data_IF_265531858267
#
_entry.id   IF_265531858267
#
_cell.length_a   1.000
_cell.length_b   1.000
_cell.length_c   1.000
_cell.angle_alpha   90.00
_cell.angle_beta   90.00
_cell.angle_gamma   90.00
#
_symmetry.space_group_name_H-M   'P 1'
#
loop_
_entity.id
_entity.type
_entity.pdbx_description
1 polymer ?
#
# COMPACT_ATOMS: atom_id res chain seq x y z
N UNK A 1 -7.25 13.32 19.99
CA UNK A 1 -6.34 12.88 18.63
C UNK A 1 -4.93 12.43 20.03
N UNK A 2 -4.26 11.61 19.41
CA UNK A 2 -3.02 11.05 20.34
C UNK A 2 -2.18 12.01 19.94
N UNK A 3 -1.11 12.22 21.67
CA UNK A 3 -0.10 12.84 21.19
C UNK A 3 1.17 12.33 20.08
N UNK A 4 1.83 13.16 19.55
CA UNK A 4 3.10 12.18 19.12
C UNK A 4 3.86 11.26 20.11
N UNK A 5 4.32 11.29 21.26
CA UNK A 5 4.61 10.40 21.82
C UNK A 5 4.17 8.79 21.85
N UNK A 6 3.28 8.88 22.13
CA UNK A 6 2.10 7.69 22.20
C UNK A 6 1.79 6.93 20.45
N UNK A 7 1.59 8.40 19.27
CA UNK A 7 2.12 7.45 18.23
C UNK A 7 3.12 6.87 18.13
N UNK A 8 4.38 7.65 18.40
CA UNK A 8 5.65 6.90 17.98
C UNK A 8 6.18 6.48 18.82
N UNK A 9 5.92 5.66 20.24
CA UNK A 9 5.68 4.85 20.66
C UNK A 9 4.63 3.72 20.44
N UNK A 10 4.12 3.67 20.26
CA UNK A 10 2.86 2.48 19.67
C UNK A 10 3.63 2.14 18.06
N UNK A 11 3.96 3.10 17.48
CA UNK A 11 4.35 2.27 15.99
C UNK A 11 5.50 1.49 16.00
N UNK A 12 6.64 1.80 17.25
CA UNK A 12 7.68 1.28 17.13
C UNK A 12 7.99 0.33 17.94
N UNK A 13 6.99 -0.12 19.22
CA UNK A 13 6.49 -1.01 19.31
C UNK A 13 5.88 -2.06 18.85
N UNK A 14 4.91 -1.76 17.99
CA UNK A 14 4.54 -2.89 16.70
C UNK A 14 5.50 -3.38 15.76
N UNK A 15 6.48 -2.91 15.29
CA UNK A 15 7.33 -2.78 14.08
C UNK A 15 8.39 -3.67 15.09
N UNK A 16 8.87 -2.77 16.49
CA UNK A 16 10.24 -3.77 17.10
C UNK A 16 9.95 -5.08 17.27
N UNK A 17 8.62 -5.74 18.11
CA UNK A 17 8.07 -6.65 18.27
C UNK A 17 7.77 -7.65 16.68
N UNK A 18 7.75 -7.25 16.26
CA UNK A 18 7.65 -7.76 14.76
C UNK A 18 8.84 -8.22 14.13
N UNK A 19 9.60 -7.27 14.13
CA UNK A 19 11.04 -7.84 13.85
C UNK A 19 11.42 -8.60 14.62
N UNK A 20 11.46 -8.30 15.88
CA UNK A 20 12.38 -9.45 16.97
C UNK A 20 11.89 -10.94 16.40
N UNK A 21 10.68 -10.96 16.74
CA UNK A 21 9.59 -12.23 16.22
C UNK A 21 9.83 -13.03 15.12
N UNK A 22 10.38 -12.69 14.03
CA UNK A 22 10.55 -13.44 12.96
C UNK A 22 12.24 -13.56 12.46
N UNK A 23 12.14 -14.70 12.62
CA UNK A 23 13.50 -15.04 12.15
C UNK A 23 13.45 -14.75 10.66
N UNK A 24 12.64 -14.35 9.76
CA UNK A 24 12.70 -14.58 8.48
C UNK A 24 13.58 -12.54 7.86
N UNK A 25 12.72 -12.20 9.46
CA UNK A 25 13.86 -10.26 9.16
C UNK A 25 14.29 -10.23 9.89
N UNK A 26 14.72 -10.92 10.61
CA UNK A 26 16.14 -10.96 11.80
C UNK A 26 17.45 -11.81 10.61
N UNK A 27 17.40 -12.61 9.51
CA UNK A 27 18.03 -13.07 9.17
C UNK A 27 18.53 -12.03 7.60
N UNK A 28 17.44 -11.52 7.22
CA UNK A 28 17.44 -10.18 6.18
C UNK A 28 18.40 -9.50 6.88
N UNK A 29 18.23 -8.64 8.39
CA UNK A 29 18.87 -7.93 9.08
C UNK A 29 20.58 -8.34 9.46
N UNK A 30 20.65 -9.62 9.15
CA UNK A 30 22.45 -9.87 9.40
C UNK A 30 23.21 -9.30 8.33
N UNK A 31 24.02 -8.11 8.85
CA UNK A 31 25.26 -7.22 8.17
C UNK A 31 26.52 -7.73 8.94
N UNK A 32 27.52 -7.64 8.48
CA UNK A 32 28.69 -7.22 8.91
C UNK A 32 28.94 -5.52 9.38
N UNK A 33 29.79 -5.58 10.50
CA UNK A 33 30.54 -4.31 10.91
C UNK A 33 29.51 -4.21 12.08
N UNK A 34 29.70 -3.02 13.21
CA UNK A 34 29.11 -2.40 14.06
C UNK A 34 27.70 -2.06 13.76
N UNK A 35 27.18 -2.60 14.99
CA UNK A 35 25.38 -1.61 15.01
C UNK A 35 25.33 -0.62 14.77
N UNK A 36 23.89 -0.31 14.01
CA UNK A 36 23.96 1.25 13.71
C UNK A 36 23.20 2.02 14.77
N UNK A 37 23.97 3.48 14.88
CA UNK A 37 23.09 4.33 16.36
C UNK A 37 21.77 4.66 16.06
N UNK A 38 20.94 4.28 14.97
CA UNK A 38 19.65 4.55 14.79
C UNK A 38 19.42 3.10 14.30
N UNK A 39 18.63 2.21 15.07
CA UNK A 39 18.44 0.63 14.94
C UNK A 39 17.55 0.67 13.68
N UNK A 40 17.07 -0.31 13.17
CA UNK A 40 16.10 -0.56 11.97
C UNK A 40 14.78 -0.43 12.48
N UNK A 41 14.58 -0.86 13.82
CA UNK A 41 13.28 -0.64 13.72
C UNK A 41 13.25 0.80 14.32
N UNK A 42 13.51 1.69 14.55
CA UNK A 42 13.67 3.28 14.68
C UNK A 42 13.14 3.92 13.58
N UNK A 43 14.27 3.06 12.58
CA UNK A 43 14.36 3.42 11.04
C UNK A 43 12.99 3.91 10.52
N UNK A 44 12.52 2.57 10.26
CA UNK A 44 10.87 2.09 10.06
C UNK A 44 9.72 3.26 10.62
N UNK A 45 10.42 3.15 11.85
CA UNK A 45 9.33 3.86 12.80
C UNK A 45 9.19 5.23 12.55
N UNK A 46 10.21 5.66 12.22
CA UNK A 46 10.50 6.67 11.72
C UNK A 46 9.65 7.55 10.05
N UNK A 47 10.00 6.44 9.56
CA UNK A 47 9.25 6.44 8.32
C UNK A 47 7.98 6.24 7.76
N UNK A 48 7.27 5.36 8.66
CA UNK A 48 5.83 4.92 8.98
C UNK A 48 5.26 6.01 9.29
N UNK A 49 5.92 6.91 10.37
CA UNK A 49 5.15 8.14 11.15
C UNK A 49 5.68 9.15 9.87
N UNK A 50 6.43 9.60 9.22
CA UNK A 50 6.18 10.14 8.19
C UNK A 50 5.02 10.10 7.47
N UNK A 51 4.37 8.95 7.11
CA UNK A 51 3.50 8.75 5.95
C UNK A 51 2.24 8.83 6.96
N UNK A 52 1.79 8.92 8.11
CA UNK A 52 0.67 8.60 8.87
C UNK A 52 0.86 10.53 8.89
N UNK A 53 1.77 11.07 9.46
CA UNK A 53 1.51 12.64 8.86
C UNK A 53 1.30 13.10 7.75
N UNK A 54 1.19 12.56 6.82
CA UNK A 54 0.58 13.09 5.42
C UNK A 54 1.62 13.75 4.92
N UNK A 55 3.10 13.71 5.10
CA UNK A 55 4.81 14.43 4.62
C UNK A 55 5.10 13.89 3.56
N UNK A 56 4.89 13.63 2.62
CA UNK A 56 5.44 13.13 1.38
C UNK A 56 6.75 13.69 1.13
N UNK A 57 7.18 15.10 1.31
CA UNK A 57 8.53 15.07 1.38
C UNK A 57 9.59 15.05 2.26
N UNK A 58 10.48 14.26 2.08
CA UNK A 58 11.08 14.18 3.38
C UNK A 58 12.48 15.03 3.58
N UNK A 59 12.34 15.68 2.40
CA UNK A 59 13.53 16.95 3.05
C UNK A 59 12.69 17.86 4.18
N UNK A 60 11.26 17.95 3.37
CA UNK A 60 10.63 19.19 4.27
C UNK A 60 10.11 18.37 5.91
N UNK A 61 9.90 17.07 5.74
CA UNK A 61 9.88 16.36 7.04
C UNK A 61 10.88 16.35 7.70
N UNK A 62 12.06 16.17 7.52
CA UNK A 62 13.36 16.43 7.95
C UNK A 62 13.38 17.77 9.04
N UNK A 63 13.33 18.85 8.29
CA UNK A 63 13.09 20.39 8.38
C UNK A 63 12.31 20.67 9.26
N UNK A 64 11.01 20.26 9.41
CA UNK A 64 10.51 20.36 10.50
C UNK A 64 10.07 19.42 11.64
N UNK A 65 10.38 18.53 11.33
CA UNK A 65 10.45 17.74 12.66
C UNK A 65 11.96 16.93 12.94
N UNK A 66 12.81 17.08 12.65
CA UNK A 66 14.12 16.68 13.21
C UNK A 66 14.53 16.67 14.32
N UNK A 67 14.14 17.96 14.51
CA UNK A 67 14.64 18.81 16.21
C UNK A 67 13.73 18.04 16.70
N UNK A 68 12.18 17.88 16.84
CA UNK A 68 11.21 17.31 17.77
C UNK A 68 10.91 15.81 17.87
N UNK A 69 11.72 14.92 16.76
CA UNK A 69 12.60 13.49 16.84
C UNK A 69 13.51 13.32 17.30
N UNK A 70 14.40 13.97 17.51
CA UNK A 70 15.80 13.74 18.53
C UNK A 70 15.73 13.12 19.69
N UNK A 71 14.69 13.56 20.59
CA UNK A 71 14.42 13.19 21.79
C UNK A 71 14.12 11.77 21.61
N UNK A 72 13.18 11.75 21.15
CA UNK A 72 12.76 10.09 20.64
C UNK A 72 13.81 9.15 20.35
N UNK A 73 14.79 9.60 19.16
CA UNK A 73 15.51 8.99 18.50
C UNK A 73 17.07 9.67 18.68
N UNK A 74 17.62 9.20 19.83
CA UNK A 74 19.13 9.96 19.58
C UNK A 74 19.97 9.93 18.30
N UNK A 75 20.02 8.33 18.21
CA UNK A 75 20.56 8.00 16.79
C UNK A 75 20.24 8.81 15.93
N UNK A 76 19.45 9.53 15.44
CA UNK A 76 18.74 9.89 13.88
C UNK A 76 19.89 10.71 13.48
N UNK A 77 19.98 9.88 12.19
CA UNK A 77 21.46 11.04 11.57
C UNK A 77 20.48 12.07 10.23
N UNK A 78 21.89 12.43 9.37
CA UNK A 78 21.37 12.87 8.33
C UNK A 78 20.38 12.32 7.17
N UNK A 79 19.72 12.99 7.20
CA UNK A 79 18.26 12.81 5.46
C UNK A 79 19.36 11.81 4.78
N UNK A 80 20.29 12.31 4.08
CA UNK A 80 20.76 11.48 3.11
C UNK A 80 21.05 10.06 3.61
N UNK A 81 21.65 9.99 4.76
CA UNK A 81 22.11 8.48 5.03
C UNK A 81 20.65 7.63 5.84
N UNK A 82 19.76 8.62 6.13
CA UNK A 82 18.29 7.98 6.68
C UNK A 82 17.78 7.68 5.49
N UNK A 83 17.98 8.77 4.29
CA UNK A 83 17.09 7.90 2.81
C UNK A 83 17.67 6.69 2.40
N UNK A 84 19.05 6.93 2.23
CA UNK A 84 20.05 5.21 1.60
C UNK A 84 19.42 4.24 2.62
N UNK A 85 19.72 3.83 3.83
CA UNK A 85 19.38 2.97 4.43
C UNK A 85 17.64 2.40 4.71
N UNK A 86 16.71 3.32 4.49
CA UNK A 86 15.50 3.60 4.16
C UNK A 86 15.11 2.29 2.94
N UNK A 87 15.46 2.67 1.73
CA UNK A 87 15.84 2.18 0.52
C UNK A 87 16.14 0.68 0.67
N UNK A 88 17.75 0.47 1.87
CA UNK A 88 17.82 -0.88 1.71
C UNK A 88 16.71 -1.84 2.54
N UNK A 89 16.09 -1.08 3.56
CA UNK A 89 14.94 -1.79 4.59
C UNK A 89 13.45 -1.99 4.09
N UNK A 90 13.76 -1.64 2.38
CA UNK A 90 12.29 -1.31 1.60
C UNK A 90 11.82 -2.97 1.78
N UNK A 91 12.57 -4.15 1.75
CA UNK A 91 11.66 -5.33 1.87
C UNK A 91 11.53 -5.77 3.02
N UNK A 92 11.87 -5.26 4.11
CA UNK A 92 11.87 -5.57 5.66
C UNK A 92 10.62 -4.95 5.98
N UNK A 93 10.58 -3.56 5.53
CA UNK A 93 8.84 -2.93 5.77
C UNK A 93 8.01 -3.41 5.03
N UNK A 94 8.07 -4.52 4.27
CA UNK A 94 7.06 -4.55 3.51
C UNK A 94 6.73 -6.07 4.32
N UNK A 95 8.05 -6.91 4.81
CA UNK A 95 7.76 -8.03 5.71
C UNK A 95 7.03 -7.38 7.00
N UNK A 96 7.16 -6.53 7.71
CA UNK A 96 6.71 -6.15 8.83
C UNK A 96 5.29 -6.02 8.50
N UNK A 97 4.85 -5.44 7.03
CA UNK A 97 3.56 -5.02 6.48
C UNK A 97 2.58 -6.42 6.61
N UNK A 98 3.49 -7.72 6.00
CA UNK A 98 2.67 -9.12 5.78
C UNK A 98 2.87 -9.36 7.32
N UNK A 99 3.61 -9.50 8.17
CA UNK A 99 2.80 -9.71 9.58
C UNK A 99 1.89 -9.15 9.62
N UNK A 100 1.79 -7.84 9.87
CA UNK A 100 0.77 -7.19 10.73
C UNK A 100 -0.90 -7.42 9.55
N UNK A 101 -0.77 -7.65 8.67
CA UNK A 101 -1.90 -8.32 7.42
C UNK A 101 -2.25 -9.80 8.26
N UNK A 102 -1.01 -10.51 8.71
CA UNK A 102 -1.73 -11.78 9.23
C UNK A 102 -2.54 -11.77 10.56
N UNK A 103 -2.08 -10.51 11.36
CA UNK A 103 -2.40 -10.58 12.24
C UNK A 103 -3.75 -10.03 12.23
N UNK A 104 -3.99 -9.08 11.70
CA UNK A 104 -5.49 -8.34 11.57
C UNK A 104 -5.86 -8.97 10.87
N UNK A 105 -5.58 -10.16 9.76
CA UNK A 105 -7.06 -11.00 9.21
C UNK A 105 -7.22 -12.10 10.10
N UNK A 106 -6.48 -12.71 10.99
CA UNK A 106 -6.81 -13.40 12.02
C UNK A 106 -7.90 -13.21 12.88
N UNK A 107 -8.06 -11.88 12.95
CA UNK A 107 -9.47 -11.14 13.83
C UNK A 107 -10.58 -11.01 12.70
N UNK A 108 -10.26 -11.55 11.23
CA UNK A 108 -11.41 -11.36 10.62
C UNK A 108 -11.48 -12.45 10.01
N UNK A 109 -12.66 -13.21 9.71
CA UNK A 109 -12.96 -14.36 8.43
C UNK A 109 -13.96 -13.91 7.58
N UNK A 110 -12.80 -12.79 6.49
CA UNK A 110 -13.39 -12.52 5.74
C UNK A 110 -13.29 -13.29 4.01
N UNK A 111 -14.00 -13.93 3.53
CA UNK A 111 -13.88 -15.00 2.37
C UNK A 111 -13.86 -14.04 0.76
N UNK A 112 -14.48 -12.41 1.01
CA UNK A 112 -14.79 -11.42 0.31
C UNK A 112 -13.16 -10.58 0.23
N UNK A 113 -13.43 -10.57 -0.90
CA UNK A 113 -12.34 -9.22 -1.46
C UNK A 113 -13.05 -8.36 -2.53
N UNK A 114 -12.04 -6.76 -2.63
CA UNK A 114 -12.95 -6.33 -3.69
C UNK A 114 -11.08 -5.91 -4.04
N UNK A 115 -11.58 -5.51 -5.78
CA UNK A 115 -9.89 -5.50 -6.43
C UNK A 115 -10.37 -4.58 -7.38
N UNK A 116 -8.90 -3.25 -7.57
CA UNK A 116 -8.92 -1.90 -7.73
C UNK A 116 -7.79 -1.66 -8.68
N UNK A 117 -7.74 -0.47 -9.37
CA UNK A 117 -6.33 -0.07 -9.72
C UNK A 117 -6.36 1.16 -9.57
N UNK A 118 -5.16 2.50 -9.33
CA UNK A 118 -5.20 3.68 -8.87
C UNK A 118 -4.06 4.31 -9.48
N UNK A 119 -3.72 5.20 -9.95
CA UNK A 119 -2.50 5.96 -10.67
C UNK A 119 -1.56 6.30 -10.09
N UNK A 120 -0.34 5.41 -10.74
CA UNK A 120 1.18 6.01 -9.61
C UNK A 120 1.58 7.28 -10.67
N UNK A 121 1.69 8.52 -11.51
CA UNK A 121 1.99 9.35 -12.06
C UNK A 121 3.51 9.15 -11.64
N UNK A 122 4.64 9.13 -12.23
CA UNK A 122 6.04 9.21 -12.18
C UNK A 122 6.66 10.00 -12.62
N UNK A 123 6.46 10.94 -13.36
CA UNK A 123 7.07 11.85 -13.84
C UNK A 123 6.49 13.06 -15.05
N UNK A 124 6.45 14.19 -15.32
CA UNK A 124 5.50 15.34 -16.40
C UNK A 124 5.42 14.57 -17.31
N UNK A 125 4.47 14.40 -17.59
CA UNK A 125 3.50 13.67 -19.29
C UNK A 125 4.93 13.98 -20.44
N UNK A 126 5.10 15.51 -20.31
CA UNK A 126 6.00 16.03 -20.77
C UNK A 126 7.57 15.64 -20.99
N UNK A 127 7.85 15.55 -19.93
CA UNK A 127 9.46 15.12 -19.37
C UNK A 127 10.12 13.29 -19.83
N UNK A 128 8.33 12.57 -20.26
CA UNK A 128 8.57 11.17 -19.95
C UNK A 128 9.60 10.41 -20.58
N UNK A 129 9.75 11.75 -22.73
CA UNK A 129 10.60 10.45 -23.52
C UNK A 129 12.00 11.13 -23.51
N UNK A 130 12.48 11.91 -22.47
CA UNK A 130 13.80 11.75 -22.01
C UNK A 130 14.56 11.27 -20.70
N UNK A 131 15.47 11.05 -20.78
CA UNK A 131 15.96 9.17 -20.03
C UNK A 131 15.52 9.51 -18.58
N UNK A 132 14.29 8.46 -18.17
CA UNK A 132 13.93 8.55 -16.98
C UNK A 132 14.40 7.34 -16.25
N UNK A 133 14.69 7.25 -14.91
CA UNK A 133 15.22 5.93 -13.99
C UNK A 133 13.91 5.14 -14.02
N UNK A 134 12.95 5.28 -14.29
CA UNK A 134 11.70 4.53 -14.83
C UNK A 134 11.71 3.75 -16.03
N UNK A 135 12.78 3.95 -17.11
CA UNK A 135 11.98 3.25 -18.45
C UNK A 135 11.92 2.02 -18.42
N UNK A 136 11.42 1.11 -18.91
CA UNK A 136 10.81 -0.04 -18.95
C UNK A 136 10.10 -0.78 -17.32
N UNK A 137 9.51 0.59 -16.33
CA UNK A 137 8.89 0.04 -15.25
C UNK A 137 8.04 0.60 -15.76
N UNK A 138 7.87 2.02 -16.10
CA UNK A 138 6.53 2.70 -15.94
C UNK A 138 6.51 3.25 -17.56
N UNK A 139 4.79 3.88 -18.22
CA UNK A 139 4.55 3.99 -19.43
C UNK A 139 3.33 4.82 -19.41
N UNK A 140 2.95 4.86 -20.78
CA UNK A 140 1.65 5.88 -20.88
C UNK A 140 0.71 5.15 -20.20
N UNK A 141 -0.55 5.74 -19.44
CA UNK A 141 -1.64 4.92 -19.60
C UNK A 141 -2.30 6.75 -18.94
N UNK A 142 -3.53 5.79 -19.05
CA UNK A 142 -5.47 7.15 -19.05
C UNK A 142 -5.91 6.57 -17.69
N UNK A 143 -6.14 7.38 -17.05
CA UNK A 143 -7.40 7.31 -16.08
C UNK A 143 -8.41 8.18 -16.44
N UNK A 144 -9.41 7.41 -16.63
CA UNK A 144 -10.47 7.58 -17.30
C UNK A 144 -11.80 8.47 -16.02
N UNK A 145 -11.51 8.16 -15.29
CA UNK A 145 -12.17 8.57 -13.72
C UNK A 145 -11.55 10.36 -13.54
N UNK A 146 -10.33 10.28 -13.79
CA UNK A 146 -9.84 11.90 -13.60
C UNK A 146 -9.68 12.72 -14.37
N UNK A 147 -10.14 12.05 -15.83
CA UNK A 147 -9.74 12.59 -17.09
C UNK A 147 -8.10 13.01 -17.56
N UNK A 148 -7.51 11.85 -17.24
CA UNK A 148 -6.03 12.61 -16.68
C UNK A 148 -5.56 11.16 -17.90
N UNK A 149 -4.41 11.63 -18.36
CA UNK A 149 -3.20 11.22 -19.18
C UNK A 149 -1.83 11.36 -18.26
N UNK A 150 -0.92 10.20 -18.16
CA UNK A 150 0.33 9.94 -17.62
C UNK A 150 1.22 9.63 -18.01
N UNK A 151 2.54 9.29 -17.47
CA UNK A 151 3.79 8.50 -17.28
C UNK A 151 3.46 7.98 -16.05
N UNK A 152 3.37 6.78 -15.86
CA UNK A 152 3.74 6.23 -14.55
C UNK A 152 3.45 4.94 -14.56
N UNK A 153 3.37 4.47 -13.34
CA UNK A 153 2.53 2.98 -13.08
C UNK A 153 1.33 2.97 -12.70
N UNK A 154 0.59 1.89 -13.09
CA UNK A 154 -0.56 1.51 -11.62
C UNK A 154 -0.49 0.83 -10.95
N UNK A 155 -0.95 1.20 -9.67
CA UNK A 155 -1.36 0.19 -8.17
C UNK A 155 -2.45 -0.46 -8.23
N UNK A 156 -1.96 -1.80 -8.57
CA UNK A 156 -3.24 -2.41 -8.24
C UNK A 156 -3.22 -3.36 -6.84
N UNK A 157 -4.22 -3.02 -5.98
CA UNK A 157 -4.40 -3.79 -4.79
C UNK A 157 -5.96 -4.91 -4.58
N UNK A 158 -5.74 -6.01 -3.71
CA UNK A 158 -6.85 -6.31 -3.04
C UNK A 158 -7.33 -6.20 -2.04
N UNK A 159 -8.02 -5.80 -1.42
CA UNK A 159 -8.69 -5.25 -0.18
C UNK A 159 -10.13 -6.19 0.31
N UNK A 160 -9.60 -6.45 1.29
CA UNK A 160 -10.93 -6.95 2.56
C UNK A 160 -11.60 -6.06 2.66
N UNK A 161 -12.98 -6.67 2.57
CA UNK A 161 -14.06 -5.96 3.04
C UNK A 161 -14.03 -5.10 4.52
N UNK A 162 -12.93 -4.93 5.34
CA UNK A 162 -12.21 -4.28 6.20
C UNK A 162 -11.74 -2.86 6.14
N UNK A 163 -11.45 -2.92 4.80
CA UNK A 163 -10.22 -2.54 4.13
C UNK A 163 -8.75 -2.68 4.50
N UNK A 164 -8.33 -3.70 4.85
CA UNK A 164 -7.14 -4.28 4.85
C UNK A 164 -6.78 -4.92 3.46
N UNK A 165 -5.80 -4.11 3.25
CA UNK A 165 -4.92 -4.44 1.92
C UNK A 165 -4.33 -5.46 2.16
N UNK A 166 -4.44 -6.55 1.45
CA UNK A 166 -4.58 -8.18 1.57
C UNK A 166 -2.94 -8.44 0.23
N UNK A 167 -3.40 -7.76 -0.70
CA UNK A 167 -2.25 -7.51 -1.61
C UNK A 167 -2.27 -6.50 -2.45
N UNK A 168 -1.06 -6.30 -3.29
CA UNK A 168 -0.72 -5.20 -3.82
C UNK A 168 0.28 -5.38 -5.06
N UNK A 169 0.01 -4.63 -6.71
CA UNK A 169 1.56 -4.78 -7.48
C UNK A 169 1.52 -3.43 -8.19
N UNK A 170 2.94 -3.11 -8.36
CA UNK A 170 2.81 -1.79 -9.44
C UNK A 170 2.88 -2.46 -10.88
N UNK A 171 2.54 -2.24 -12.21
CA UNK A 171 2.45 -2.48 -13.38
C UNK A 171 2.74 -1.03 -14.30
N UNK A 172 2.98 -0.89 -15.21
CA UNK A 172 3.25 0.14 -16.35
C UNK A 172 1.75 0.42 -16.47
N UNK A 173 1.73 1.88 -16.66
CA UNK A 173 0.59 2.41 -16.47
C UNK A 173 -0.60 1.60 -18.04
N UNK A 174 0.12 1.22 -19.12
CA UNK A 174 -0.05 0.94 -20.13
C UNK A 174 -0.80 -0.42 -19.64
N UNK A 175 -0.30 -1.27 -18.63
CA UNK A 175 -0.85 -2.73 -18.88
C UNK A 175 -2.70 -2.39 -18.40
N UNK A 176 -3.20 -3.39 -18.96
CA UNK A 176 -4.85 -3.50 -18.67
C UNK A 176 -4.73 -4.05 -17.02
N UNK A 177 -6.39 -3.63 -16.62
CA UNK A 177 -6.19 -4.29 -15.33
C UNK A 177 -6.60 -5.15 -15.14
N UNK A 178 -7.22 -6.41 -15.62
CA UNK A 178 -7.57 -7.29 -15.85
C UNK A 178 -6.08 -8.40 -15.80
N UNK A 179 -5.14 -8.13 -16.49
CA UNK A 179 -3.97 -8.58 -16.79
C UNK A 179 -3.09 -9.22 -15.56
N UNK A 180 -2.96 -8.30 -14.45
CA UNK A 180 -2.10 -8.67 -13.30
C UNK A 180 -2.87 -9.19 -12.30
N UNK A 181 -3.94 -9.65 -12.33
CA UNK A 181 -5.06 -10.15 -11.36
C UNK A 181 -4.33 -11.50 -10.56
N UNK A 182 -3.81 -12.56 -11.76
CA UNK A 182 -3.74 -13.85 -10.95
C UNK A 182 -1.88 -13.16 -10.62
N UNK A 183 -1.21 -12.69 -11.01
CA UNK A 183 -0.12 -12.29 -10.41
C UNK A 183 0.05 -12.05 -9.19
N UNK A 184 -1.34 -10.75 -9.03
CA UNK A 184 -1.60 -9.96 -7.60
C UNK A 184 -2.15 -10.83 -6.68
N UNK A 185 -3.10 -11.78 -7.15
CA UNK A 185 -3.50 -12.82 -6.17
C UNK A 185 -2.19 -13.72 -5.70
N UNK A 186 -0.97 -14.18 -6.31
CA UNK A 186 -0.08 -14.86 -6.24
C UNK A 186 1.10 -14.25 -4.68
N UNK A 187 1.07 -12.83 -4.67
CA UNK A 187 1.66 -12.36 -4.01
C UNK A 187 1.32 -12.02 -2.72
N UNK A 188 -0.23 -13.01 -2.01
CA UNK A 188 -0.43 -12.75 -0.72
C UNK A 188 -1.08 -14.17 0.01
N UNK A 189 -1.32 -14.59 1.21
CA UNK A 189 -1.89 -15.97 1.31
C UNK A 189 -2.95 -15.52 2.18
N UNK A 190 -4.06 -15.54 1.59
CA UNK A 190 -5.74 -15.28 2.07
C UNK A 190 -6.29 -16.48 1.38
N UNK A 191 -7.48 -16.97 1.73
CA UNK A 191 -8.64 -17.57 1.34
C UNK A 191 -9.63 -17.03 0.43
N UNK A 192 -9.40 -16.55 -0.30
CA UNK A 192 -10.66 -15.95 -0.82
C UNK A 192 -11.78 -16.82 -1.67
N UNK A 193 -12.73 -16.72 -1.75
CA UNK A 193 -14.19 -17.58 -2.20
C UNK A 193 -15.04 -16.29 -3.16
N UNK A 194 -14.38 -15.00 -2.98
CA UNK A 194 -15.14 -14.13 -3.85
C UNK A 194 -14.23 -12.86 -4.30
N UNK A 195 -13.89 -12.36 -5.07
CA UNK A 195 -13.44 -11.10 -6.08
C UNK A 195 -14.47 -10.12 -6.56
N UNK A 196 -14.38 -9.01 -5.79
CA UNK A 196 -15.29 -8.22 -6.52
C UNK A 196 -14.21 -6.97 -6.90
N UNK A 197 -14.61 -6.96 -8.51
CA UNK A 197 -13.99 -6.36 -9.70
C UNK A 197 -15.01 -5.07 -10.12
N UNK A 198 -14.78 -4.24 -10.84
CA UNK A 198 -15.43 -2.96 -11.50
C UNK A 198 -15.32 -3.60 -13.15
N UNK A 199 -16.34 -2.46 -14.19
CA UNK A 199 -16.08 -3.27 -15.90
C UNK A 199 -15.09 -3.67 -16.40
N UNK A 200 -13.95 -3.26 -15.63
CA UNK A 200 -13.05 -3.84 -16.40
C UNK A 200 -12.31 -4.66 -15.98
N UNK A 201 -12.54 -5.46 -14.98
CA UNK A 201 -12.53 -7.20 -14.63
C UNK A 201 -13.21 -7.94 -15.01
N UNK A 202 -14.34 -7.55 -15.85
CA UNK A 202 -15.28 -8.17 -16.82
C UNK A 202 -14.74 -8.70 -17.98
N UNK A 203 -13.70 -10.08 -17.50
CA UNK A 203 -13.34 -11.15 -18.48
C UNK A 203 -13.59 -12.61 -18.22
N UNK A 204 -14.24 -13.44 -19.22
CA UNK A 204 -14.59 -14.28 -19.00
C UNK A 204 -13.91 -15.62 -18.88
N UNK A 205 -12.45 -15.07 -19.50
CA UNK A 205 -11.47 -16.18 -19.59
C UNK A 205 -11.16 -16.61 -18.14
N UNK A 206 -10.35 -15.16 -17.75
CA UNK A 206 -10.10 -14.75 -16.64
C UNK A 206 -10.98 -15.11 -15.62
N UNK A 207 -12.46 -15.24 -15.26
CA UNK A 207 -13.39 -15.57 -14.37
C UNK A 207 -13.20 -16.76 -14.59
N UNK A 208 -13.09 -17.52 -15.60
CA UNK A 208 -13.24 -19.20 -15.69
C UNK A 208 -11.89 -19.93 -15.00
N UNK A 209 -10.24 -18.86 -15.09
CA UNK A 209 -9.82 -19.78 -14.94
C UNK A 209 -9.76 -19.44 -13.61
N UNK A 210 -10.23 -18.54 -12.54
CA UNK A 210 -10.15 -17.77 -11.58
C UNK A 210 -10.95 -19.46 -10.78
N UNK A 211 -12.34 -19.49 -11.34
CA UNK A 211 -13.00 -20.94 -10.65
C UNK A 211 -12.45 -21.95 -10.87
N UNK A 212 -11.94 -22.33 -12.09
CA UNK A 212 -11.49 -23.64 -12.27
C UNK A 212 -10.26 -23.59 -11.41
N UNK A 213 -9.07 -22.89 -11.03
CA UNK A 213 -8.15 -23.22 -10.37
C UNK A 213 -7.83 -22.56 -9.40
N UNK A 214 -8.85 -21.88 -8.55
CA UNK A 214 -8.48 -21.22 -7.80
C UNK A 214 -9.65 -21.06 -6.69
N UNK A 215 -11.13 -21.57 -7.03
CA UNK A 215 -11.96 -21.58 -6.15
C UNK A 215 -12.60 -20.28 -6.12
N UNK A 216 -12.29 -19.70 -6.70
CA UNK A 216 -12.48 -18.24 -6.75
C UNK A 216 -13.31 -17.59 -7.83
N UNK A 217 -14.69 -16.99 -7.29
CA UNK A 217 -15.79 -16.32 -8.15
C UNK A 217 -15.35 -15.07 -8.28
N UNK A 218 -14.86 -14.69 -9.54
CA UNK A 218 -14.79 -13.32 -10.23
C UNK A 218 -16.48 -12.33 -10.12
N UNK A 219 -16.60 -11.55 -9.65
CA UNK A 219 -17.86 -10.67 -9.52
C UNK A 219 -17.69 -9.41 -10.09
N UNK A 220 -17.94 -9.38 -11.54
CA UNK A 220 -17.90 -7.64 -12.30
C UNK A 220 -19.49 -7.43 -12.92
N UNK A 221 -19.63 -6.49 -13.06
CA UNK A 221 -20.72 -5.99 -13.28
C UNK A 221 -20.87 -6.30 -15.29
N UNK A 222 -21.80 -6.22 -15.99
CA UNK A 222 -21.88 -6.46 -17.18
C UNK A 222 -20.90 -4.99 -17.84
N UNK A 223 -20.13 -5.68 -19.16
CA UNK A 223 -19.94 -3.87 -19.77
C UNK A 223 -21.49 -3.57 -20.62
N UNK A 224 -21.14 -2.02 -20.66
CA UNK A 224 -22.47 -1.24 -21.26
C UNK A 224 -23.20 -1.96 -22.77
N UNK A 225 -22.69 -2.64 -23.38
CA UNK A 225 -22.53 -3.49 -24.36
C UNK A 225 -23.39 -5.25 -23.90
N UNK A 226 -23.51 -5.47 -22.79
CA UNK A 226 -23.60 -6.77 -22.44
C UNK A 226 -24.68 -6.77 -21.85
N UNK A 227 -25.96 -8.01 -21.91
CA UNK A 227 -26.74 -7.99 -21.11
C UNK A 227 -26.54 -7.79 -19.45
N UNK A 228 -27.36 -7.72 -18.62
CA UNK A 228 -27.07 -7.73 -17.19
C UNK A 228 -26.57 -9.20 -16.93
N UNK A 229 -25.81 -9.54 -15.70
CA UNK A 229 -25.56 -10.60 -15.40
C UNK A 229 -26.16 -11.01 -14.36
N UNK A 230 -26.71 -9.89 -13.27
CA UNK A 230 -27.68 -10.30 -11.79
C UNK A 230 -28.94 -9.56 -11.92
N UNK A 231 -29.78 -9.30 -11.17
CA UNK A 231 -30.31 -8.88 -10.45
C UNK A 231 -29.70 -7.31 -10.46
N UNK A 232 -30.62 -6.47 -10.77
CA UNK A 232 -30.22 -4.93 -10.15
C UNK A 232 -30.21 -5.04 -8.54
N UNK A 233 -30.95 -5.46 -7.72
CA UNK A 233 -30.96 -5.29 -6.24
C UNK A 233 -29.43 -5.64 -5.82
N UNK A 234 -29.13 -6.93 -6.24
CA UNK A 234 -28.16 -8.32 -6.17
C UNK A 234 -26.82 -7.31 -6.67
N UNK A 235 -26.64 -6.65 -8.25
CA UNK A 235 -25.73 -5.85 -8.81
C UNK A 235 -24.98 -4.42 -7.56
N UNK A 236 -26.33 -3.85 -7.40
CA UNK A 236 -26.66 -2.64 -6.41
C UNK A 236 -25.88 -3.07 -5.00
N UNK A 237 -26.02 -4.17 -4.50
CA UNK A 237 -25.10 -4.75 -3.02
C UNK A 237 -24.13 -4.62 -3.35
N UNK A 238 -23.10 -5.40 -4.64
CA UNK A 238 -21.98 -5.67 -4.81
C UNK A 238 -21.08 -4.13 -5.42
N UNK A 239 -21.74 -3.29 -5.83
CA UNK A 239 -21.61 -1.98 -6.25
C UNK A 239 -20.85 -1.49 -4.25
N UNK A 240 -21.71 -1.67 -3.92
CA UNK A 240 -21.61 -0.85 -2.60
C UNK A 240 -20.85 -1.75 -1.84
N UNK A 241 -20.48 -2.86 -1.63
CA UNK A 241 -19.80 -3.67 -1.17
C UNK A 241 -17.86 -3.06 -1.84
N UNK A 242 -18.14 -3.06 -2.90
CA UNK A 242 -16.75 -2.90 -3.97
C UNK A 242 -16.81 -1.13 -3.50
N UNK A 243 -16.81 -0.44 -2.75
CA UNK A 243 -16.79 1.11 -2.34
C UNK A 243 -15.99 0.79 -1.35
N UNK A 244 -15.52 -0.02 -0.69
CA UNK A 244 -14.57 -0.50 0.58
C UNK A 244 -12.76 -0.26 -0.85
N UNK A 245 -12.84 -0.41 -1.30
CA UNK A 245 -11.25 0.08 -2.53
C UNK A 245 -11.17 1.41 -2.82
N UNK A 246 -12.48 1.86 -3.32
CA UNK A 246 -12.55 3.36 -3.32
C UNK A 246 -11.86 4.26 -1.99
N UNK A 247 -12.90 3.83 -0.95
CA UNK A 247 -12.36 4.82 0.22
C UNK A 247 -11.16 4.21 0.51
N UNK A 248 -10.58 2.84 0.44
CA UNK A 248 -8.51 3.09 0.91
C UNK A 248 -7.67 3.55 -0.80
N UNK A 249 -8.48 3.32 -1.65
CA UNK A 249 -7.61 4.01 -2.24
C UNK A 249 -7.26 5.68 -2.50
N UNK A 250 -8.76 6.20 -1.96
CA UNK A 250 -8.94 7.67 -1.71
C UNK A 250 -7.93 8.11 -0.32
N UNK A 251 -7.74 6.96 0.99
CA UNK A 251 -6.59 7.11 1.35
C UNK A 251 -5.08 7.20 1.91
N UNK A 252 -5.16 6.27 0.58
CA UNK A 252 -3.90 6.06 -0.08
C UNK A 252 -2.93 7.54 -0.65
N UNK A 253 -4.01 7.57 -1.59
CA UNK A 253 -4.16 8.81 -2.84
C UNK A 253 -3.83 10.76 -2.14
N UNK A 254 -4.96 10.66 -1.06
CA UNK A 254 -5.25 11.99 -0.11
C UNK A 254 -4.34 12.11 0.79
N UNK A 255 -4.63 10.87 1.93
CA UNK A 255 -3.75 11.02 3.10
C UNK A 255 -2.47 10.64 3.30
N UNK A 256 -2.15 9.64 2.32
CA UNK A 256 -0.70 9.03 2.39
C UNK A 256 0.11 9.20 1.16
N UNK A 257 -0.40 10.03 0.18
CA UNK A 257 -0.25 11.12 -1.15
C UNK A 257 0.47 9.47 -1.98
N UNK A 258 0.05 9.19 -2.24
CA UNK A 258 0.28 7.71 -3.39
C UNK A 258 1.21 8.32 -4.59
N UNK A 259 0.38 9.51 -4.76
CA UNK A 259 0.42 9.86 -6.37
C UNK A 259 1.76 11.09 -6.23
N UNK A 260 1.63 11.49 -4.92
CA UNK A 260 3.22 12.62 -4.56
C UNK A 260 4.13 11.89 -3.81
N UNK A 261 4.39 11.07 -4.65
CA UNK A 261 5.52 10.19 -3.79
C UNK A 261 7.11 11.10 -3.81
N UNK A 262 6.97 11.60 -4.90
CA UNK A 262 8.58 12.33 -5.16
C UNK A 262 9.74 11.72 -4.93
N UNK A 263 9.73 10.35 -5.37
CA UNK A 263 10.86 9.11 -6.07
C UNK A 263 11.22 9.98 -7.14
N UNK A 264 12.56 9.58 -7.49
CA UNK A 264 13.10 9.82 -8.82
C UNK A 264 13.47 8.52 -9.28
N UNK A 265 13.27 7.23 -8.84
CA UNK A 265 13.94 6.24 -9.16
C UNK A 265 13.05 5.07 -9.26
N UNK A 266 12.80 3.85 -10.00
CA UNK A 266 12.05 2.43 -9.30
C UNK A 266 12.31 2.03 -8.26
N UNK A 267 13.62 2.45 -7.59
CA UNK A 267 13.44 1.26 -6.40
C UNK A 267 13.06 2.71 -5.14
N UNK A 268 13.14 3.79 -5.40
CA UNK A 268 12.74 5.25 -4.55
C UNK A 268 11.20 5.05 -4.39
N UNK A 269 10.52 4.65 -5.61
CA UNK A 269 9.28 4.50 -5.81
C UNK A 269 8.62 3.20 -5.00
N UNK A 270 9.46 2.08 -5.03
CA UNK A 270 9.13 0.73 -4.34
C UNK A 270 9.40 0.93 -2.63
N UNK A 271 10.22 1.54 -2.34
CA UNK A 271 10.64 2.39 -0.79
C UNK A 271 9.28 3.04 -0.42
N UNK A 272 8.95 4.22 -1.00
CA UNK A 272 7.68 4.73 -1.29
C UNK A 272 6.35 4.35 -0.53
N UNK A 273 6.25 2.91 -1.50
CA UNK A 273 4.71 2.92 -1.61
C UNK A 273 4.98 1.34 -0.45
N UNK A 274 6.33 1.06 -0.50
CA UNK A 274 6.35 -0.28 0.77
C UNK A 274 6.28 0.59 2.26
N UNK A 275 6.37 1.85 2.52
CA UNK A 275 6.30 2.45 3.24
C UNK A 275 4.51 2.96 3.34
N UNK A 276 3.81 3.52 3.02
CA UNK A 276 2.81 3.82 2.64
C UNK A 276 1.65 2.90 2.66
N UNK A 277 1.79 1.64 1.95
CA UNK A 277 1.06 0.69 2.34
C UNK A 277 1.19 -0.05 3.93
N UNK A 278 2.10 0.13 4.56
CA UNK A 278 2.55 -0.27 5.80
C UNK A 278 2.38 0.32 6.65
N UNK A 279 2.66 2.20 6.27
CA UNK A 279 1.77 3.00 7.18
C UNK A 279 0.35 2.69 7.39
N UNK A 280 -0.89 2.45 6.04
CA UNK A 280 -1.72 2.30 6.12
C UNK A 280 -2.58 1.42 7.40
N UNK A 281 -1.50 -0.14 6.99
CA UNK A 281 -2.00 -1.33 8.05
C UNK A 281 -1.62 -1.03 9.67
N UNK A 282 -0.32 -0.32 9.84
CA UNK A 282 -0.33 0.19 11.12
C UNK A 282 -1.43 1.04 11.32
N UNK A 283 -1.66 2.12 11.11
CA UNK A 283 -3.16 2.66 11.38
C UNK A 283 -4.33 2.28 11.52
N UNK A 284 -4.20 0.74 11.19
CA UNK A 284 -5.41 0.12 11.22
C UNK A 284 -5.01 -0.38 12.87
N UNK A 285 -3.86 -1.09 12.85
CA UNK A 285 -3.43 -1.77 14.03
C UNK A 285 -3.59 -0.67 14.80
N UNK A 286 -3.13 0.08 14.99
CA UNK A 286 -3.54 1.21 16.32
C UNK A 286 -4.95 1.46 16.56
N UNK A 287 -5.49 2.23 15.28
CA UNK A 287 -7.37 2.24 15.23
C UNK A 287 -7.90 1.21 16.02
N UNK A 288 -7.53 -0.32 15.88
CA UNK A 288 -7.88 -1.19 16.35
C UNK A 288 -7.48 -1.45 17.77
N UNK A 289 -6.07 -1.31 18.05
CA UNK A 289 -6.29 -1.30 19.70
C UNK A 289 -6.84 -0.26 20.81
N UNK A 290 -6.60 0.90 19.93
CA UNK A 290 -7.89 1.96 20.69
C UNK A 290 -9.44 1.46 20.60
N UNK A 291 -9.87 0.44 20.02
CA UNK A 291 -11.13 0.45 19.44
C UNK A 291 -11.63 1.17 19.04
N UNK A 292 -10.79 2.12 17.56
CA UNK A 292 -11.58 2.74 17.25
C UNK A 292 -11.88 2.27 15.53
N UNK A 293 -12.83 3.05 15.14
CA UNK A 293 -13.53 2.15 13.38
C UNK A 293 -11.88 2.30 12.35
N UNK A 294 -11.18 0.92 11.99
CA UNK A 294 -9.81 0.67 11.80
C UNK A 294 -9.80 1.58 10.50
N UNK A 295 -10.53 1.99 9.62
CA UNK A 295 -10.29 3.02 8.62
C UNK A 295 -10.49 4.87 9.26
N UNK A 296 -10.23 4.48 10.41
CA UNK A 296 -10.21 6.76 10.74
C UNK A 296 -8.85 6.73 11.02
N UNK A 297 -7.99 6.34 9.69
CA UNK A 297 -6.16 6.94 9.42
C UNK A 297 -6.22 8.49 9.95
N UNK A 298 -7.36 9.43 9.66
CA UNK A 298 -6.76 11.05 9.89
C UNK A 298 -6.88 11.42 11.40
N UNK A 299 -7.43 10.68 11.75
CA UNK A 299 -7.32 10.85 13.66
C UNK A 299 -5.76 10.58 14.21
N UNK A 300 -5.17 10.07 13.49
CA UNK A 300 -3.92 9.41 14.06
C UNK A 300 -2.89 10.69 13.20
N UNK A 301 -3.30 11.76 12.76
CA UNK A 301 -2.20 12.73 12.26
C UNK A 301 -2.14 13.78 13.17
N UNK A 302 -1.10 14.06 13.69
CA UNK A 302 -0.69 14.64 14.73
C UNK A 302 -0.32 15.95 14.69
#
# INVERSE_FOLDING_TARGET
MLDKATVLTTIFTIVDDIMKGSAVIQHALTRPGPAPRLSDSELITIALYQELIGEPREDHFFRLHQASLRPFFPGLTERSRYNRRKRDLWSVILAVRVSLQIVLDALQVEETAAIDSAPVPCVSYKRSKQASDFVGTADYGVCSSKAMKYFGCKFHSVVSLTGLILGFLLTPASRYDNQPVVELLDSFSHHLKRLLGDGAYNDAALGSYLAQYRSLELLAPAKGNQPPKRSKPAQTQLNRLRLICETVNAQLQEQLHLSKHYAKSTWGLMTRIAAKVTAHSVGMMINSLLGRPALQLAALAV
#
